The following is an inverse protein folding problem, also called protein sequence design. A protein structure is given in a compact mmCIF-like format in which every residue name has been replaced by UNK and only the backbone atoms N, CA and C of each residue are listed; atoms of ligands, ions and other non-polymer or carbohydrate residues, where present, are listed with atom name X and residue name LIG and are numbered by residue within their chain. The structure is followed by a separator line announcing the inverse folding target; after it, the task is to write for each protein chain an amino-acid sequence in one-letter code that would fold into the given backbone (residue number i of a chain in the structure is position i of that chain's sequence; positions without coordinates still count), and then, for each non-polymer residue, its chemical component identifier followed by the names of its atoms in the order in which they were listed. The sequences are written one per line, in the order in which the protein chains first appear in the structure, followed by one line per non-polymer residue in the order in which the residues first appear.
data_IF_302577756812
#
_entry.id   IF_302577756812
#
_cell.length_a   1.000
_cell.length_b   1.000
_cell.length_c   1.000
_cell.angle_alpha   90.00
_cell.angle_beta   90.00
_cell.angle_gamma   90.00
#
_symmetry.space_group_name_H-M   'P 1'
#
loop_
_entity.id
_entity.type
_entity.pdbx_description
1 polymer ?
#
# COMPACT_ATOMS: atom_id res chain seq x y z
N UNK A 1 -38.45 31.90 19.21
CA UNK A 1 -38.37 31.06 17.82
C UNK A 1 -37.67 31.87 16.56
N UNK A 2 -36.28 30.99 17.60
CA UNK A 2 -34.48 31.33 16.53
C UNK A 2 -33.56 30.57 16.11
N UNK A 3 -33.97 29.53 15.12
CA UNK A 3 -33.27 28.52 15.16
C UNK A 3 -32.82 28.47 13.50
N UNK A 4 -32.61 29.11 12.62
CA UNK A 4 -31.86 29.05 11.28
C UNK A 4 -30.82 29.64 10.33
N UNK A 5 -29.53 29.81 10.96
CA UNK A 5 -28.58 30.09 10.29
C UNK A 5 -27.33 29.92 10.71
N UNK A 6 -27.10 28.72 10.64
CA UNK A 6 -25.83 28.17 11.02
C UNK A 6 -24.85 26.74 10.14
N UNK A 7 -26.15 26.73 8.74
CA UNK A 7 -25.67 24.99 7.73
C UNK A 7 -24.79 25.49 6.70
N UNK A 8 -24.22 26.75 6.39
CA UNK A 8 -23.71 27.43 5.08
C UNK A 8 -22.26 27.72 5.50
N UNK A 9 -21.73 27.45 6.21
CA UNK A 9 -20.26 28.04 6.41
C UNK A 9 -19.09 26.80 6.19
N UNK A 10 -19.30 25.58 6.03
CA UNK A 10 -18.22 24.65 5.85
C UNK A 10 -17.98 24.16 4.63
N UNK A 11 -18.62 24.83 3.33
CA UNK A 11 -18.60 23.99 2.22
C UNK A 11 -17.32 24.55 1.24
N UNK A 12 -17.14 25.46 1.64
CA UNK A 12 -16.07 26.74 1.03
C UNK A 12 -14.60 26.22 1.25
N UNK A 13 -14.09 25.72 2.14
CA UNK A 13 -12.59 25.87 2.46
C UNK A 13 -11.99 24.24 1.95
N UNK A 14 -12.74 23.52 1.01
CA UNK A 14 -12.18 22.38 0.28
C UNK A 14 -11.26 22.84 -0.74
N UNK A 15 -11.76 23.62 -1.37
CA UNK A 15 -11.45 24.04 -3.16
C UNK A 15 -9.71 24.43 -2.95
N UNK A 16 -8.75 24.86 -1.79
CA UNK A 16 -8.20 25.74 -1.80
C UNK A 16 -6.93 25.10 -1.91
N UNK A 17 -6.49 23.69 -1.51
CA UNK A 17 -5.41 22.60 -1.65
C UNK A 17 -5.42 21.73 -2.91
N UNK A 18 -5.92 22.04 -3.96
CA UNK A 18 -5.37 21.04 -4.97
C UNK A 18 -4.08 22.09 -6.12
N UNK A 19 -2.66 21.67 -5.71
CA UNK A 19 -1.72 22.02 -6.06
C UNK A 19 -1.90 20.98 -7.53
N UNK A 20 -1.11 22.21 -8.72
CA UNK A 20 -1.04 21.56 -9.67
C UNK A 20 0.20 20.74 -9.83
N UNK A 21 0.04 19.17 -10.31
CA UNK A 21 0.78 18.20 -10.95
C UNK A 21 0.96 18.74 -12.23
N UNK A 22 2.15 19.89 -12.29
CA UNK A 22 2.46 19.68 -13.55
C UNK A 22 3.61 18.23 -14.09
N UNK A 23 3.27 18.11 -15.04
CA UNK A 23 3.96 16.71 -15.33
C UNK A 23 5.40 17.14 -16.43
N UNK A 24 6.73 17.33 -16.15
CA UNK A 24 7.40 17.35 -17.23
C UNK A 24 8.37 15.74 -17.23
N UNK A 25 7.89 15.18 -18.35
CA UNK A 25 8.58 14.17 -18.46
C UNK A 25 9.62 14.65 -19.60
N UNK A 26 10.97 14.54 -19.08
CA UNK A 26 12.60 14.54 -19.46
C UNK A 26 12.61 13.14 -20.04
N UNK A 27 12.19 12.81 -20.63
CA UNK A 27 12.72 11.87 -21.60
C UNK A 27 14.10 11.88 -21.77
N UNK A 28 15.32 11.33 -21.08
CA UNK A 28 16.03 11.28 -21.40
C UNK A 28 16.51 9.72 -21.65
N UNK A 29 16.92 9.26 -22.78
CA UNK A 29 17.24 8.38 -23.67
C UNK A 29 18.55 8.15 -23.02
N UNK A 30 18.98 7.03 -22.05
CA UNK A 30 20.48 6.44 -21.85
C UNK A 30 21.12 5.43 -22.95
N UNK A 31 22.02 5.89 -23.24
CA UNK A 31 22.69 5.13 -24.67
C UNK A 31 23.75 3.46 -23.77
N UNK A 32 23.16 2.50 -24.39
CA UNK A 32 23.72 1.41 -23.77
C UNK A 32 24.97 1.50 -24.18
N UNK A 33 26.46 1.37 -23.88
CA UNK A 33 27.69 1.71 -23.93
C UNK A 33 27.75 0.23 -23.90
N UNK A 34 28.44 -0.38 -24.36
CA UNK A 34 28.80 -2.13 -24.45
C UNK A 34 29.99 -1.58 -24.45
N UNK A 35 30.72 -1.77 -23.45
CA UNK A 35 32.23 -1.75 -23.42
C UNK A 35 32.94 -2.97 -23.04
N UNK A 36 32.92 -4.03 -24.03
CA UNK A 36 34.29 -5.28 -24.10
C UNK A 36 35.32 -5.40 -23.51
N UNK A 37 35.93 -5.22 -22.34
CA UNK A 37 37.15 -5.40 -22.15
C UNK A 37 38.10 -6.73 -21.84
N UNK A 38 37.75 -7.28 -22.73
CA UNK A 38 38.92 -8.76 -22.50
C UNK A 38 40.15 -8.21 -21.96
N UNK A 39 40.14 -8.59 -20.87
CA UNK A 39 41.56 -8.64 -20.49
C UNK A 39 42.01 -10.17 -20.23
N UNK A 40 43.25 -10.36 -20.70
CA UNK A 40 43.80 -11.74 -20.78
C UNK A 40 44.43 -11.91 -19.74
N UNK A 41 44.35 -12.54 -18.41
CA UNK A 41 45.65 -12.25 -17.28
C UNK A 41 45.75 -13.56 -17.48
N UNK A 42 47.13 -13.50 -17.83
CA UNK A 42 48.02 -14.57 -17.49
C UNK A 42 47.92 -15.52 -16.52
N UNK A 43 48.59 -16.47 -16.19
CA UNK A 43 48.15 -17.53 -14.86
C UNK A 43 49.78 -17.04 -14.72
N UNK A 44 49.78 -16.49 -13.35
CA UNK A 44 50.52 -16.23 -12.76
C UNK A 44 51.43 -17.48 -11.53
N UNK A 45 52.21 -18.36 -11.86
CA UNK A 45 52.99 -19.40 -11.29
C UNK A 45 52.59 -19.10 -9.46
N UNK A 46 52.05 -19.75 -8.62
CA UNK A 46 52.26 -19.29 -7.23
C UNK A 46 52.95 -20.66 -7.03
N UNK A 47 53.92 -19.97 -5.71
CA UNK A 47 54.69 -20.70 -5.33
C UNK A 47 53.49 -22.02 -4.15
N UNK A 48 54.26 -23.16 -4.77
CA UNK A 48 54.15 -24.52 -3.72
C UNK A 48 54.05 -24.28 -2.42
N UNK A 49 52.88 -24.10 -2.36
CA UNK A 49 52.63 -24.00 -0.56
C UNK A 49 53.29 -25.45 0.09
N UNK A 50 53.45 -25.40 0.93
CA UNK A 50 53.89 -26.57 1.93
C UNK A 50 53.27 -27.16 2.08
N UNK A 51 53.12 -28.62 1.86
CA UNK A 51 51.76 -29.52 2.37
C UNK A 51 51.50 -29.04 4.02
N UNK A 52 50.32 -28.47 4.78
CA UNK A 52 49.63 -28.31 5.89
C UNK A 52 50.21 -29.39 6.50
N UNK A 53 50.45 -29.81 7.96
CA UNK A 53 50.57 -30.86 8.92
C UNK A 53 49.39 -31.24 8.86
N UNK A 54 49.51 -32.74 8.59
CA UNK A 54 48.01 -33.47 8.79
C UNK A 54 47.55 -33.63 10.09
N UNK A 55 47.09 -32.49 10.79
CA UNK A 55 46.02 -32.81 12.14
C UNK A 55 44.96 -33.79 11.40
N UNK A 56 45.72 -34.56 12.82
CA UNK A 56 44.55 -35.71 12.79
C UNK A 56 43.58 -35.14 13.86
N UNK A 57 42.14 -34.72 12.89
CA UNK A 57 41.09 -34.55 14.03
C UNK A 57 41.16 -35.08 15.15
N UNK A 58 41.16 -34.65 16.58
CA UNK A 58 40.60 -34.64 17.53
C UNK A 58 39.40 -35.09 17.26
N UNK A 59 38.72 -36.57 18.06
CA UNK A 59 37.17 -36.59 17.78
C UNK A 59 36.15 -35.43 18.43
N UNK A 60 35.11 -36.11 17.59
CA UNK A 60 33.87 -34.47 17.37
C UNK A 60 32.87 -34.38 18.42
N UNK A 61 33.46 -35.42 19.81
CA UNK A 61 32.91 -35.22 20.79
C UNK A 61 32.40 -33.78 21.41
N UNK A 62 33.33 -32.64 20.90
CA UNK A 62 32.42 -31.12 21.55
C UNK A 62 31.78 -30.73 20.82
N UNK A 63 30.97 -31.57 19.52
CA UNK A 63 30.30 -31.01 18.33
C UNK A 63 28.75 -31.12 18.55
N UNK A 64 28.58 -32.55 18.97
CA UNK A 64 27.45 -33.48 19.27
C UNK A 64 27.04 -32.82 20.68
N UNK A 65 27.81 -32.54 21.44
CA UNK A 65 27.27 -32.10 22.94
C UNK A 65 26.68 -30.58 22.84
N UNK A 66 27.16 -29.96 21.56
CA UNK A 66 26.83 -28.52 21.83
C UNK A 66 25.50 -28.43 21.39
N UNK A 67 25.57 -29.07 20.03
CA UNK A 67 24.51 -29.39 18.85
C UNK A 67 23.36 -29.97 20.28
N UNK A 68 23.51 -30.95 20.76
CA UNK A 68 22.32 -30.91 21.63
C UNK A 68 21.71 -30.38 22.95
N UNK A 69 23.11 -29.39 23.35
CA UNK A 69 22.60 -28.56 24.16
C UNK A 69 21.88 -27.21 23.31
N UNK A 70 22.64 -27.08 22.32
CA UNK A 70 21.54 -25.61 21.24
C UNK A 70 20.21 -26.38 20.91
N UNK A 71 19.75 -27.54 20.17
CA UNK A 71 18.59 -27.68 20.48
C UNK A 71 17.60 -27.91 21.94
N UNK A 72 18.12 -28.14 23.09
CA UNK A 72 17.47 -28.42 24.21
C UNK A 72 17.26 -26.78 24.33
N UNK A 73 18.17 -25.74 24.40
CA UNK A 73 17.80 -24.54 24.33
C UNK A 73 16.87 -23.45 23.26
N UNK A 74 16.62 -24.17 22.14
CA UNK A 74 15.61 -24.07 21.29
C UNK A 74 14.31 -24.36 21.81
N UNK A 75 13.85 -25.81 22.09
CA UNK A 75 12.91 -26.29 22.99
C UNK A 75 12.53 -25.21 24.18
N UNK A 76 13.25 -24.88 25.06
CA UNK A 76 13.16 -23.91 25.95
C UNK A 76 12.35 -22.96 25.75
N UNK A 77 13.23 -22.31 24.29
CA UNK A 77 12.73 -20.71 24.02
C UNK A 77 11.25 -21.18 22.97
N UNK A 78 11.05 -21.74 22.84
CA UNK A 78 9.76 -22.17 21.62
C UNK A 78 8.41 -22.76 22.86
N UNK A 79 8.92 -23.11 24.05
CA UNK A 79 7.76 -23.50 25.17
C UNK A 79 6.89 -21.79 25.21
N UNK A 80 7.51 -20.93 25.37
CA UNK A 80 6.40 -19.66 25.23
C UNK A 80 6.54 -18.60 24.51
N UNK A 81 6.64 -19.09 23.34
CA UNK A 81 6.26 -18.17 21.80
C UNK A 81 5.37 -19.09 20.88
N UNK A 82 4.72 -18.15 20.30
CA UNK A 82 4.15 -18.16 19.19
C UNK A 82 4.42 -19.02 18.29
N UNK A 83 3.60 -20.06 17.68
CA UNK A 83 4.23 -20.41 16.23
C UNK A 83 4.02 -19.58 15.47
N UNK A 84 5.33 -19.68 14.70
CA UNK A 84 5.44 -18.76 13.18
C UNK A 84 4.05 -18.85 12.61
N UNK A 85 3.09 -20.25 12.25
CA UNK A 85 1.77 -19.79 11.96
C UNK A 85 1.04 -18.80 12.28
N UNK A 86 0.47 -19.29 13.77
CA UNK A 86 0.26 -18.43 14.22
C UNK A 86 0.30 -16.44 14.07
N UNK A 87 1.50 -16.23 14.23
CA UNK A 87 1.86 -14.90 13.44
C UNK A 87 1.36 -14.70 12.26
N UNK A 88 1.61 -15.31 11.21
CA UNK A 88 1.40 -15.13 9.88
C UNK A 88 -0.17 -15.04 9.78
N UNK A 89 -0.44 -15.97 10.45
CA UNK A 89 -1.81 -15.60 10.24
C UNK A 89 -2.79 -14.65 11.20
N UNK A 90 -2.01 -13.98 12.00
CA UNK A 90 -2.53 -12.91 13.05
C UNK A 90 -2.27 -11.66 11.76
N UNK A 91 -1.07 -11.77 11.26
CA UNK A 91 0.12 -10.61 10.60
C UNK A 91 -0.95 -10.65 9.41
N UNK A 92 -1.66 -11.19 8.43
CA UNK A 92 -2.51 -11.67 7.86
C UNK A 92 -3.93 -11.03 7.85
N UNK A 93 -4.56 -11.43 9.23
CA UNK A 93 -5.75 -10.40 9.64
C UNK A 93 -5.52 -9.21 10.19
N UNK A 94 -4.53 -8.70 10.47
CA UNK A 94 -4.09 -7.40 10.41
C UNK A 94 -4.05 -6.25 9.22
N UNK A 95 -3.69 -6.88 8.40
CA UNK A 95 -3.39 -6.17 6.72
C UNK A 95 -4.80 -6.35 6.09
N UNK A 96 -5.22 -7.53 6.99
CA UNK A 96 -7.04 -7.28 6.49
C UNK A 96 -8.15 -5.58 6.62
N UNK A 97 -7.82 -5.95 8.06
CA UNK A 97 -8.41 -5.02 8.43
C UNK A 97 -8.20 -3.53 8.40
N UNK A 98 -6.65 -3.61 8.11
CA UNK A 98 -6.26 -1.98 7.57
C UNK A 98 -7.15 -1.11 6.38
N UNK A 99 -7.79 -2.07 6.01
CA UNK A 99 -8.66 -1.45 4.51
C UNK A 99 -10.09 -1.77 4.15
N UNK A 100 -11.25 -1.39 5.58
CA UNK A 100 -11.85 -1.42 5.49
C UNK A 100 -13.40 -1.12 4.02
N UNK A 101 -12.54 -0.32 3.63
CA UNK A 101 -12.77 0.65 2.41
C UNK A 101 -13.64 0.14 1.08
N UNK A 102 -12.47 -0.91 0.35
CA UNK A 102 -12.38 -0.65 -0.87
C UNK A 102 -13.31 -1.81 -1.15
N UNK A 103 -14.27 -2.48 -0.52
CA UNK A 103 -15.12 -3.66 -1.07
C UNK A 103 -16.28 -2.53 -1.14
N UNK A 104 -16.42 -2.03 -0.14
CA UNK A 104 -17.96 -0.81 -0.14
C UNK A 104 -17.75 0.02 -1.79
N UNK A 105 -16.57 0.08 -2.30
CA UNK A 105 -16.75 1.35 -3.23
C UNK A 105 -17.36 0.63 -4.72
N UNK A 106 -17.01 -0.70 -4.77
CA UNK A 106 -17.48 -1.56 -6.01
C UNK A 106 -18.50 -1.53 -5.86
N UNK A 107 -19.46 -2.45 -4.35
CA UNK A 107 -20.93 -2.37 -4.63
C UNK A 107 -21.56 -0.95 -4.62
N UNK A 108 -21.12 0.58 -3.91
CA UNK A 108 -21.90 1.63 -4.51
C UNK A 108 -21.73 2.09 -6.00
N UNK A 109 -20.92 2.19 -6.36
CA UNK A 109 -20.59 2.12 -8.09
C UNK A 109 -21.04 1.40 -8.29
N UNK A 110 -21.72 0.20 -8.36
CA UNK A 110 -22.47 -0.63 -8.67
C UNK A 110 -24.09 0.08 -8.78
N UNK A 111 -24.16 -0.27 -7.64
CA UNK A 111 -25.59 0.75 -7.38
C UNK A 111 -26.05 1.99 -7.96
N UNK A 112 -25.01 2.66 -8.15
CA UNK A 112 -24.55 4.22 -8.57
C UNK A 112 -25.07 4.19 -10.31
N UNK A 113 -24.88 2.90 -10.61
CA UNK A 113 -25.00 3.24 -12.15
C UNK A 113 -26.71 2.13 -12.39
N UNK A 114 -27.43 2.13 -11.61
CA UNK A 114 -28.68 1.89 -11.61
C UNK A 114 -29.53 3.31 -11.73
N UNK A 115 -28.95 4.57 -11.00
CA UNK A 115 -29.83 5.60 -11.13
C UNK A 115 -29.54 6.34 -12.51
N UNK A 116 -30.04 6.51 -12.64
CA UNK A 116 -30.16 8.04 -13.87
C UNK A 116 -29.46 9.11 -13.02
N UNK A 117 -28.65 9.98 -14.49
CA UNK A 117 -28.38 11.14 -14.01
C UNK A 117 -29.86 12.35 -14.31
N UNK A 118 -30.32 12.96 -13.70
CA UNK A 118 -31.17 13.92 -13.76
C UNK A 118 -30.57 15.38 -13.99
N UNK A 119 -30.83 15.79 -14.98
CA UNK A 119 -30.20 17.25 -15.26
C UNK A 119 -31.52 18.23 -15.24
N UNK A 120 -31.60 19.17 -14.69
CA UNK A 120 -32.71 19.75 -14.90
C UNK A 120 -32.08 21.24 -15.44
N UNK A 121 -32.72 21.50 -16.85
CA UNK A 121 -32.09 22.96 -17.04
C UNK A 121 -33.53 24.23 -17.32
N UNK A 122 -32.91 24.85 -16.80
CA UNK A 122 -33.94 26.24 -16.84
C UNK A 122 -33.72 27.13 -17.97
N UNK A 123 -34.19 27.71 -18.95
CA UNK A 123 -33.69 28.60 -20.54
C UNK A 123 -34.44 29.59 -20.08
N UNK A 124 -34.42 30.92 -19.48
CA UNK A 124 -34.92 32.13 -19.68
C UNK A 124 -34.37 32.52 -20.93
N UNK A 125 -35.51 32.45 -22.15
CA UNK A 125 -35.20 33.20 -23.47
C UNK A 125 -35.44 34.64 -23.06
N UNK A 126 -34.23 35.95 -22.78
CA UNK A 126 -34.13 37.21 -22.91
C UNK A 126 -33.82 37.92 -24.04
N UNK A 127 -34.75 37.23 -24.85
CA UNK A 127 -33.87 38.21 -26.06
C UNK A 127 -34.80 39.91 -26.54
N UNK A 128 -33.54 40.77 -26.68
CA UNK A 128 -33.59 41.78 -26.95
C UNK A 128 -33.45 42.21 -28.90
N UNK A 129 -34.77 42.60 -28.83
CA UNK A 129 -35.03 42.88 -30.84
C UNK A 129 -33.64 43.56 -31.44
N UNK A 130 -33.17 42.91 -32.17
CA UNK A 130 -32.44 43.70 -33.53
C UNK A 130 -33.17 43.59 -34.96
N UNK A 131 -33.50 44.85 -34.64
CA UNK A 131 -34.37 45.29 -36.32
C UNK A 131 -32.94 45.44 -37.42
N UNK A 132 -32.70 44.37 -37.73
CA UNK A 132 -31.91 44.38 -39.18
C UNK A 132 -33.01 44.89 -40.42
N UNK A 133 -33.14 45.92 -40.24
CA UNK A 133 -33.94 46.46 -41.70
C UNK A 133 -33.06 46.23 -43.22
N UNK A 134 -32.92 45.23 -43.84
CA UNK A 134 -32.80 45.68 -45.05
C UNK A 134 -33.93 46.11 -45.72
N UNK A 135 -33.61 47.52 -46.15
CA UNK A 135 -34.32 48.55 -46.87
C UNK A 135 -33.79 47.83 -48.27
N UNK A 136 -35.15 47.10 -48.57
CA UNK A 136 -35.43 46.46 -49.66
C UNK A 136 -37.08 46.04 -49.51
N UNK A 137 -37.63 46.87 -50.64
CA UNK A 137 -39.24 46.52 -50.99
C UNK A 137 -39.71 45.10 -50.80
N UNK A 138 -40.21 44.69 -49.94
CA UNK A 138 -40.95 43.44 -50.13
C UNK A 138 -41.11 42.55 -48.92
N UNK A 139 -42.08 42.81 -47.81
CA UNK A 139 -42.16 42.36 -47.10
C UNK A 139 -41.26 41.81 -45.85
N UNK A 140 -41.89 42.43 -44.87
CA UNK A 140 -40.98 42.35 -43.25
C UNK A 140 -41.38 41.16 -42.84
N UNK A 141 -41.12 40.13 -42.85
CA UNK A 141 -41.15 38.98 -42.01
C UNK A 141 -41.14 39.17 -41.26
N UNK A 142 -42.34 39.39 -39.71
CA UNK A 142 -42.55 39.81 -38.18
C UNK A 142 -42.78 38.35 -38.05
N UNK A 143 -41.31 37.30 -37.73
CA UNK A 143 -41.16 36.29 -36.84
C UNK A 143 -41.36 36.55 -34.83
N UNK A 144 -42.66 36.62 -34.54
CA UNK A 144 -43.11 36.89 -33.91
C UNK A 144 -42.43 35.75 -32.71
N UNK A 145 -41.90 35.30 -31.95
CA UNK A 145 -40.81 34.32 -31.19
C UNK A 145 -41.61 35.64 -29.75
N UNK A 146 -42.68 34.63 -29.19
CA UNK A 146 -42.68 35.45 -28.06
C UNK A 146 -41.92 34.60 -27.18
N UNK A 147 -41.52 35.67 -25.99
CA UNK A 147 -40.74 35.49 -24.56
C UNK A 147 -41.29 33.91 -24.15
N UNK A 148 -40.59 32.79 -23.63
CA UNK A 148 -41.03 31.56 -23.59
C UNK A 148 -40.05 31.36 -22.39
N UNK A 149 -40.54 30.72 -21.51
CA UNK A 149 -39.85 29.82 -20.35
C UNK A 149 -39.74 28.39 -20.96
N UNK A 150 -38.77 27.59 -20.53
CA UNK A 150 -38.38 26.43 -21.09
C UNK A 150 -37.55 25.79 -20.09
N UNK A 151 -38.43 25.08 -19.64
CA UNK A 151 -37.81 23.52 -18.34
C UNK A 151 -37.19 22.58 -19.08
N UNK A 152 -36.14 21.88 -19.04
CA UNK A 152 -35.88 20.69 -19.25
C UNK A 152 -35.39 19.83 -18.31
N UNK A 153 -36.03 18.62 -18.05
CA UNK A 153 -35.56 17.12 -17.59
C UNK A 153 -34.95 16.63 -18.86
N UNK A 154 -33.50 15.99 -18.55
CA UNK A 154 -33.08 15.23 -18.95
C UNK A 154 -32.67 13.84 -18.01
N UNK A 155 -32.88 13.03 -18.39
CA UNK A 155 -32.26 11.68 -17.65
C UNK A 155 -31.27 10.79 -18.65
N UNK A 156 -30.27 10.39 -17.83
CA UNK A 156 -29.10 9.93 -18.68
C UNK A 156 -28.73 8.66 -18.07
N UNK A 157 -28.82 7.55 -18.38
CA UNK A 157 -28.18 6.13 -17.79
C UNK A 157 -27.27 5.83 -18.61
N UNK A 158 -26.77 5.18 -17.77
CA UNK A 158 -25.14 5.03 -18.59
C UNK A 158 -25.20 3.46 -18.56
N UNK A 159 -25.81 2.85 -19.13
CA UNK A 159 -26.03 1.14 -19.59
C UNK A 159 -24.53 0.55 -19.90
N UNK A 160 -23.48 1.58 -20.39
CA UNK A 160 -22.41 0.82 -20.35
C UNK A 160 -21.65 0.27 -19.74
N UNK A 161 -21.59 0.91 -18.23
CA UNK A 161 -21.46 0.70 -16.47
C UNK A 161 -21.78 -0.46 -16.76
N UNK A 162 -23.35 -1.18 -16.96
CA UNK A 162 -23.48 -2.07 -16.45
C UNK A 162 -22.99 -3.56 -16.97
N UNK A 163 -22.52 -3.42 -18.33
CA UNK A 163 -22.26 -4.25 -19.31
C UNK A 163 -20.42 -4.40 -18.78
N UNK A 164 -19.70 -3.48 -19.11
CA UNK A 164 -18.61 -3.20 -18.54
C UNK A 164 -18.23 -2.57 -17.45
N UNK A 165 -18.59 -2.79 -16.18
CA UNK A 165 -17.83 -2.34 -14.83
C UNK A 165 -16.63 -1.96 -15.10
N UNK A 166 -16.43 -0.50 -15.37
CA UNK A 166 -15.00 -0.18 -14.86
C UNK A 166 -14.71 0.06 -14.16
N UNK A 167 -15.31 -0.38 -12.72
CA UNK A 167 -15.04 -1.38 -11.31
C UNK A 167 -15.03 -2.52 -11.21
N UNK A 168 -14.12 -3.40 -12.60
CA UNK A 168 -13.95 -4.46 -12.75
C UNK A 168 -12.23 -4.11 -12.68
N UNK A 169 -11.79 -3.54 -13.41
CA UNK A 169 -10.66 -3.55 -13.23
C UNK A 169 -10.23 -3.05 -11.82
N UNK A 170 -11.23 -1.97 -11.66
CA UNK A 170 -10.41 -1.03 -10.22
C UNK A 170 -10.49 -2.58 -9.23
N UNK A 171 -11.53 -3.00 -9.25
CA UNK A 171 -11.48 -4.09 -8.24
C UNK A 171 -10.66 -5.16 -8.26
N UNK A 172 -9.94 -5.66 -9.33
CA UNK A 172 -9.11 -6.32 -9.82
C UNK A 172 -7.90 -6.06 -9.26
N UNK A 173 -7.27 -4.61 -9.42
CA UNK A 173 -6.47 -3.96 -9.10
C UNK A 173 -6.44 -4.10 -7.26
N UNK A 174 -7.20 -3.63 -6.86
CA UNK A 174 -7.34 -3.37 -5.30
C UNK A 174 -7.48 -4.70 -4.61
N UNK A 175 -8.13 -5.96 -5.20
CA UNK A 175 -8.13 -7.06 -4.88
C UNK A 175 -6.23 -7.90 -4.88
N UNK A 176 -5.49 -7.15 -5.81
CA UNK A 176 -4.00 -7.38 -5.98
C UNK A 176 -3.35 -6.80 -5.23
N UNK A 177 -3.67 -5.72 -4.78
CA UNK A 177 -2.80 -4.75 -3.97
C UNK A 177 -3.19 -4.98 -2.48
N UNK A 178 -4.62 -5.50 -1.94
CA UNK A 178 -4.56 -6.33 -0.97
C UNK A 178 -4.14 -7.85 -0.60
N UNK A 179 -3.94 -8.23 -1.51
CA UNK A 179 -3.04 -9.60 -1.58
C UNK A 179 -1.79 -9.45 -1.59
N UNK A 180 -0.97 -8.55 -1.92
CA UNK A 180 0.11 -7.95 -2.25
C UNK A 180 0.58 -7.09 -0.40
N UNK A 181 -0.23 -6.76 0.17
CA UNK A 181 -0.04 -5.91 1.47
C UNK A 181 0.12 -6.96 2.70
N UNK A 182 -1.06 -8.05 2.39
CA UNK A 182 -0.83 -9.18 3.25
C UNK A 182 0.05 -9.98 2.61
N UNK A 183 0.47 -10.34 1.47
CA UNK A 183 2.15 -11.00 1.46
C UNK A 183 3.22 -10.02 2.16
N UNK A 184 3.22 -9.03 1.79
CA UNK A 184 4.05 -8.20 2.89
C UNK A 184 3.98 -7.93 4.47
N UNK A 185 3.10 -8.02 4.93
CA UNK A 185 2.51 -7.84 5.99
C UNK A 185 3.00 -9.55 6.87
N UNK A 186 2.82 -10.09 6.27
CA UNK A 186 3.46 -11.92 6.37
C UNK A 186 5.00 -11.80 6.30
N UNK A 187 5.42 -12.12 5.45
CA UNK A 187 7.31 -11.53 5.10
C UNK A 187 7.87 -10.52 6.41
N UNK A 188 7.43 -9.26 6.62
CA UNK A 188 8.06 -8.71 7.38
C UNK A 188 8.00 -9.03 8.80
N UNK A 189 6.41 -9.77 9.67
CA UNK A 189 6.24 -10.61 10.49
C UNK A 189 7.13 -12.05 10.54
N UNK A 190 7.36 -12.58 9.86
CA UNK A 190 7.93 -13.71 9.67
C UNK A 190 9.61 -12.95 10.06
N UNK A 191 10.20 -11.96 8.95
CA UNK A 191 11.46 -11.50 9.36
C UNK A 191 11.91 -10.88 10.96
N UNK A 192 11.17 -10.43 11.39
CA UNK A 192 10.69 -9.88 12.74
C UNK A 192 10.92 -10.77 13.52
N UNK A 193 10.20 -11.98 13.20
CA UNK A 193 9.72 -13.37 14.27
C UNK A 193 11.45 -13.63 14.50
N UNK A 194 12.09 -14.14 13.32
CA UNK A 194 13.32 -14.88 13.30
C UNK A 194 14.23 -14.15 13.76
N UNK A 195 14.07 -13.03 13.31
CA UNK A 195 15.63 -11.69 14.01
C UNK A 195 15.04 -11.81 15.63
N UNK A 196 14.23 -11.92 16.55
CA UNK A 196 14.02 -11.67 17.82
C UNK A 196 14.39 -12.96 18.26
N UNK A 197 13.88 -14.49 17.78
CA UNK A 197 14.36 -15.60 18.10
C UNK A 197 16.08 -16.08 17.99
N UNK A 198 16.30 -15.17 16.76
CA UNK A 198 17.82 -15.12 16.96
C UNK A 198 18.85 -14.52 17.85
N UNK A 199 18.18 -13.17 18.10
CA UNK A 199 18.95 -12.86 19.57
C UNK A 199 18.59 -13.20 20.54
N UNK A 200 17.36 -13.86 21.10
CA UNK A 200 17.34 -14.61 22.28
C UNK A 200 17.90 -15.71 22.56
N UNK A 201 18.33 -16.69 21.49
CA UNK A 201 19.18 -17.65 21.02
C UNK A 201 20.40 -17.47 21.53
N UNK A 202 20.99 -15.96 20.62
CA UNK A 202 22.23 -15.75 21.19
C UNK A 202 22.89 -14.89 22.81
N UNK A 203 21.67 -14.56 23.46
CA UNK A 203 21.63 -14.04 24.65
C UNK A 203 21.53 -15.49 25.72
N UNK A 204 21.07 -16.52 24.88
CA UNK A 204 20.98 -17.52 25.78
C UNK A 204 22.37 -18.82 25.87
N UNK A 205 22.67 -18.47 24.33
CA UNK A 205 24.03 -19.68 24.20
C UNK A 205 25.23 -18.93 24.85
N UNK A 206 25.66 -17.50 24.47
CA UNK A 206 26.64 -16.73 24.52
C UNK A 206 26.31 -14.93 25.28
N UNK A 207 25.39 -15.23 27.01
CA UNK A 207 25.47 -13.58 27.55
C UNK A 207 26.77 -13.10 27.47
N UNK A 208 26.58 -11.99 26.82
CA UNK A 208 27.54 -10.74 27.33
C UNK A 208 28.12 -10.52 28.83
N UNK A 209 29.20 -10.43 28.32
CA UNK A 209 29.87 -10.48 29.82
C UNK A 209 29.80 -9.15 30.87
N UNK A 210 29.19 -7.68 30.22
CA UNK A 210 28.86 -6.49 30.37
C UNK A 210 27.39 -6.41 30.98
N UNK A 211 26.60 -5.55 31.45
CA UNK A 211 25.51 -5.12 32.04
C UNK A 211 24.62 -4.45 31.32
N UNK A 212 25.88 -3.68 30.67
CA UNK A 212 25.33 -3.00 29.41
C UNK A 212 24.80 -3.08 28.18
N UNK A 213 25.59 -4.05 27.58
CA UNK A 213 25.65 -4.88 26.78
C UNK A 213 24.00 -6.26 26.74
N UNK A 214 24.03 -6.48 28.22
CA UNK A 214 22.97 -7.12 28.33
C UNK A 214 22.07 -6.31 28.18
N UNK A 215 21.80 -5.24 28.52
CA UNK A 215 20.18 -4.76 28.72
C UNK A 215 20.13 -4.00 27.29
N UNK A 216 21.18 -3.58 26.25
CA UNK A 216 20.71 -2.95 24.92
C UNK A 216 20.25 -4.15 24.47
N UNK A 217 21.12 -5.94 24.55
CA UNK A 217 20.23 -6.86 23.83
C UNK A 217 18.84 -7.08 24.14
N UNK A 218 18.37 -6.81 25.79
CA UNK A 218 17.22 -6.98 25.99
C UNK A 218 16.11 -6.31 25.56
N UNK A 219 16.52 -4.59 25.42
CA UNK A 219 16.09 -3.79 24.12
C UNK A 219 15.70 -3.97 23.20
N UNK A 220 16.80 -4.71 22.29
CA UNK A 220 16.75 -4.71 20.89
C UNK A 220 15.48 -5.90 20.66
N UNK A 221 16.05 -6.72 21.45
CA UNK A 221 14.31 -7.62 21.36
C UNK A 221 13.13 -7.52 21.93
N UNK A 222 12.82 -6.18 22.97
CA UNK A 222 11.64 -5.79 23.31
C UNK A 222 11.60 -4.91 21.75
N UNK A 223 12.00 -3.67 21.21
CA UNK A 223 11.83 -3.53 19.79
C UNK A 223 11.34 -4.57 18.97
N UNK A 224 11.88 -5.02 18.43
CA UNK A 224 11.33 -6.23 17.66
C UNK A 224 10.04 -6.82 18.40
N UNK A 225 9.78 -7.37 19.50
CA UNK A 225 8.81 -7.54 19.93
C UNK A 225 7.52 -6.45 19.75
N UNK A 226 7.83 -5.30 19.96
CA UNK A 226 6.62 -3.94 19.89
C UNK A 226 6.50 -3.94 17.97
N UNK A 227 7.50 -3.96 17.07
CA UNK A 227 7.45 -4.12 15.53
C UNK A 227 6.30 -5.08 15.59
N UNK A 228 6.91 -6.54 15.84
CA UNK A 228 6.01 -7.90 15.86
C UNK A 228 4.50 -7.29 16.30
N UNK A 229 4.27 -7.00 17.18
CA UNK A 229 2.66 -6.44 17.89
C UNK A 229 2.14 -5.73 16.71
N UNK A 230 3.12 -4.58 16.39
CA UNK A 230 2.22 -3.49 15.38
C UNK A 230 1.75 -4.17 14.16
N UNK A 231 2.78 -5.37 13.79
CA UNK A 231 2.24 -5.71 12.23
C UNK A 231 1.10 -6.77 12.76
N UNK A 232 1.09 -7.32 14.42
CA UNK A 232 0.00 -8.47 14.71
C UNK A 232 -0.91 -7.94 15.31
N UNK A 233 -1.63 -6.39 15.21
CA UNK A 233 -2.52 -5.74 15.80
C UNK A 233 -2.62 -6.00 17.12
N UNK A 234 -0.84 -5.96 18.16
CA UNK A 234 -1.15 -6.47 19.33
C UNK A 234 -1.37 -7.84 20.42
N UNK A 235 -1.57 -8.72 19.29
CA UNK A 235 -2.19 -10.01 20.00
C UNK A 235 -0.95 -10.60 20.10
N UNK A 236 0.03 -10.95 20.31
CA UNK A 236 1.45 -11.28 21.01
C UNK A 236 2.23 -10.71 21.86
N UNK A 237 1.80 -9.45 22.07
CA UNK A 237 2.28 -7.99 23.03
C UNK A 237 2.21 -8.64 24.61
N UNK A 238 3.51 -9.44 24.73
CA UNK A 238 3.92 -9.89 26.63
C UNK A 238 3.79 -8.52 27.31
N UNK A 239 3.71 -7.17 26.60
CA UNK A 239 3.37 -5.78 27.57
C UNK A 239 2.13 -6.31 28.76
N UNK A 240 2.28 -6.82 30.11
CA UNK A 240 1.66 -7.09 30.66
C UNK A 240 0.67 -5.48 31.19
N UNK A 241 -0.46 -5.88 30.57
CA UNK A 241 -1.59 -5.08 30.87
C UNK A 241 -1.34 -4.48 32.32
#
# INVERSE_FOLDING_TARGET
MDAGSRASARYQDCSRRCAPCSRARAMTSLPVALAAALAATAPRAAPRSAAPPTVEPAPDVSVEAAEVEALRALALLSAGEPSIGEVQAAAALAAEEDNPGAAGFARRARVAALLPRLTAEYQRDERSYRVVGLQGSGEVDYLRVAPGHAVSLRATWDLGGLVAATGEVAAAAERTARARARAEAVKRATAVYYERRRLRLALLLAPPSTALALGQAELEIDRLGAELDALTAGRFGGGRR
#
